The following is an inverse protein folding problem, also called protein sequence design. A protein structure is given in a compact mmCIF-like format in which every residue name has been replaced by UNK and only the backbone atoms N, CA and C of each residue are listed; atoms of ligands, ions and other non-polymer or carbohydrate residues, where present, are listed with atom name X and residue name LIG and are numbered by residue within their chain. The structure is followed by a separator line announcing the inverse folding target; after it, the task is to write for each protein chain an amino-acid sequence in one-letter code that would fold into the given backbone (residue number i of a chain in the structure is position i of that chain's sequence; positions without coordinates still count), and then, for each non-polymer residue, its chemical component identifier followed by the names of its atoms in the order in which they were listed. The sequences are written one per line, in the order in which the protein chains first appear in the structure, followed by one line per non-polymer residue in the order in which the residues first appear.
data_IF_660048571831
#
_entry.id   IF_660048571831
#
_cell.length_a   1.000
_cell.length_b   1.000
_cell.length_c   1.000
_cell.angle_alpha   90.00
_cell.angle_beta   90.00
_cell.angle_gamma   90.00
#
_symmetry.space_group_name_H-M   'P 1'
#
loop_
_entity.id
_entity.type
_entity.pdbx_description
1 polymer ?
#
# COMPACT_ATOMS: atom_id res chain seq x y z
N UNK A 1 -4.23 -16.61 -9.38
CA UNK A 1 -4.08 -15.85 -9.72
C UNK A 1 -4.81 -14.78 -8.55
N UNK A 2 -3.68 -13.54 -8.15
CA UNK A 2 -4.15 -12.36 -7.44
C UNK A 2 -4.66 -11.10 -8.20
N UNK A 3 -5.71 -10.65 -7.99
CA UNK A 3 -6.08 -9.46 -8.14
C UNK A 3 -5.55 -8.66 -8.05
N UNK A 4 -5.74 -7.63 -8.64
CA UNK A 4 -4.37 -6.13 -8.41
C UNK A 4 -5.92 -5.08 -7.92
N UNK A 5 -5.28 -4.30 -6.82
CA UNK A 5 -5.56 -2.72 -6.26
C UNK A 5 -5.04 -1.75 -6.06
N UNK A 6 -5.40 -0.86 -6.67
CA UNK A 6 -4.67 0.29 -6.61
C UNK A 6 -4.98 1.76 -5.11
N UNK A 7 -4.37 1.56 -4.21
CA UNK A 7 -4.76 2.76 -3.49
C UNK A 7 -4.12 3.89 -3.78
N UNK A 8 -4.99 4.73 -3.56
CA UNK A 8 -4.72 6.07 -3.65
C UNK A 8 -4.89 6.73 -2.52
N UNK A 9 -3.31 7.24 -2.24
CA UNK A 9 -3.45 7.74 -1.33
C UNK A 9 -2.43 6.72 0.13
N UNK A 10 -1.72 7.61 0.76
CA UNK A 10 -0.57 6.61 1.65
C UNK A 10 -1.02 7.28 2.93
N UNK A 11 -1.90 8.15 3.46
CA UNK A 11 -2.71 8.60 4.43
C UNK A 11 -2.82 6.99 5.54
N UNK A 12 -3.26 7.46 6.79
CA UNK A 12 -3.37 6.47 7.72
C UNK A 12 -4.37 5.59 7.01
N UNK A 13 -5.83 6.10 6.50
CA UNK A 13 -6.76 5.13 5.49
C UNK A 13 -6.19 4.35 4.68
N UNK A 14 -5.22 4.68 4.05
CA UNK A 14 -4.82 4.13 2.80
C UNK A 14 -4.04 3.14 2.94
N UNK A 15 -3.13 3.41 3.96
CA UNK A 15 -2.22 2.50 4.60
C UNK A 15 -3.10 1.17 5.31
N UNK A 16 -3.87 1.44 6.28
CA UNK A 16 -4.79 0.35 6.44
C UNK A 16 -5.40 -0.48 5.58
N UNK A 17 -5.97 -0.06 4.35
CA UNK A 17 -6.89 -0.44 3.42
C UNK A 17 -5.49 -0.98 2.66
N UNK A 18 -4.54 -1.22 2.31
CA UNK A 18 -3.59 -1.49 1.63
C UNK A 18 -2.71 -2.77 2.38
N UNK A 19 -2.95 -2.69 4.02
CA UNK A 19 -2.24 -3.63 5.08
C UNK A 19 -3.51 -4.63 4.83
N UNK A 20 -4.73 -4.77 4.61
CA UNK A 20 -6.40 -5.64 4.75
C UNK A 20 -5.55 -6.06 3.55
N UNK A 21 -6.28 -4.95 2.29
CA UNK A 21 -5.92 -6.18 1.17
C UNK A 21 -4.89 -7.22 0.48
N UNK A 22 -3.78 -6.89 1.21
CA UNK A 22 -2.33 -7.50 1.02
C UNK A 22 -2.66 -8.72 2.00
N UNK A 23 -3.44 -8.69 3.16
CA UNK A 23 -3.77 -9.93 3.92
C UNK A 23 -5.12 -10.76 3.10
N UNK A 24 -6.08 -9.91 2.53
CA UNK A 24 -6.84 -10.70 1.57
C UNK A 24 -5.90 -10.88 0.13
N UNK A 25 -4.61 -11.50 0.04
CA UNK A 25 -4.18 -11.94 -0.99
C UNK A 25 -4.18 -11.24 -2.37
N UNK A 26 -4.22 -10.02 -2.24
CA UNK A 26 -4.57 -8.88 -3.52
C UNK A 26 -3.30 -8.17 -3.91
N UNK A 27 -2.46 -8.50 -4.86
CA UNK A 27 -1.42 -7.40 -5.24
C UNK A 27 -2.20 -5.92 -5.00
N UNK A 28 -1.02 -5.50 -3.96
CA UNK A 28 -1.71 -4.06 -3.61
C UNK A 28 -0.36 -2.87 -4.25
N UNK A 29 -0.98 -1.48 -5.17
CA UNK A 29 0.13 -0.65 -5.37
C UNK A 29 -0.99 0.34 -4.79
N UNK A 30 0.34 1.25 -3.51
CA UNK A 30 -0.18 2.53 -3.55
C UNK A 30 0.45 3.63 -4.27
N UNK A 31 -0.23 4.25 -4.75
CA UNK A 31 0.02 5.91 -5.14
C UNK A 31 -0.32 6.81 -4.81
N UNK A 32 0.47 7.73 -4.68
CA UNK A 32 0.36 8.78 -3.77
C UNK A 32 0.96 10.46 -4.63
N UNK A 33 0.31 11.20 -4.63
CA UNK A 33 0.67 12.20 -5.61
C UNK A 33 2.03 13.17 -5.26
N UNK A 34 2.44 13.07 -3.66
CA UNK A 34 3.24 13.53 -2.92
C UNK A 34 4.31 12.49 -2.57
N UNK A 35 5.21 12.97 -2.00
CA UNK A 35 6.01 11.82 -0.95
C UNK A 35 5.48 11.27 0.00
N UNK A 36 6.14 9.85 -0.22
CA UNK A 36 5.32 9.09 0.87
C UNK A 36 6.52 9.53 2.00
N UNK A 37 6.12 9.45 3.02
CA UNK A 37 6.88 9.37 4.47
C UNK A 37 8.01 7.90 4.37
N UNK A 38 8.94 8.50 5.37
CA UNK A 38 10.04 7.09 5.23
C UNK A 38 8.95 6.31 6.04
N UNK A 39 8.61 6.55 7.44
CA UNK A 39 7.80 5.53 8.02
C UNK A 39 6.97 5.03 7.37
N UNK A 40 6.54 5.44 6.16
CA UNK A 40 5.34 4.58 5.96
C UNK A 40 6.26 3.35 4.70
N UNK A 41 6.99 3.96 3.99
CA UNK A 41 8.04 3.52 2.97
C UNK A 41 7.94 2.06 4.31
N UNK A 42 8.73 2.14 5.00
CA UNK A 42 8.93 0.96 6.09
C UNK A 42 7.91 0.07 6.19
N UNK A 43 6.84 0.76 6.52
CA UNK A 43 5.47 -0.30 6.71
C UNK A 43 5.18 -1.18 5.40
N UNK A 44 5.70 -0.69 4.07
CA UNK A 44 5.61 -0.77 3.13
C UNK A 44 6.29 -1.93 2.90
N UNK A 45 7.70 -1.85 2.55
CA UNK A 45 8.50 -2.73 2.39
C UNK A 45 8.00 -3.93 3.54
N UNK A 46 7.80 -4.01 4.61
CA UNK A 46 7.66 -4.89 5.87
C UNK A 46 6.22 -5.60 5.07
N UNK A 47 5.74 -5.47 4.46
CA UNK A 47 4.41 -6.19 3.97
C UNK A 47 4.83 -6.54 2.38
N UNK A 48 5.75 -6.23 1.78
CA UNK A 48 5.77 -6.51 0.80
C UNK A 48 4.57 -5.95 -0.22
N UNK A 49 4.43 -4.48 0.02
CA UNK A 49 3.62 -3.60 -0.90
C UNK A 49 4.36 -2.86 -1.49
N UNK A 50 3.57 -2.38 -2.87
CA UNK A 50 4.70 -1.61 -4.02
C UNK A 50 3.96 -0.22 -3.27
N UNK A 51 4.67 0.72 -4.01
CA UNK A 51 4.44 2.16 -4.00
C UNK A 51 4.92 2.91 -5.18
N UNK A 52 4.26 3.58 -5.76
CA UNK A 52 4.99 4.28 -6.64
C UNK A 52 4.13 5.97 -6.54
#
# INVERSE_FOLDING_TARGET
MKSNIVILGSGISGIGAAILASKQNYNVLVSDSKSIKSETKRILIQKNISWE
#
